data_IF_095507342637
#
_entry.id   IF_095507342637
#
_cell.length_a   1.000
_cell.length_b   1.000
_cell.length_c   1.000
_cell.angle_alpha   90.00
_cell.angle_beta   90.00
_cell.angle_gamma   90.00
#
_symmetry.space_group_name_H-M   'P 1'
#
loop_
_entity.id
_entity.type
_entity.pdbx_description
1 polymer ?
#
# COMPACT_ATOMS: atom_id res chain seq x y z
N UNK A 1 -36.03 5.33 -11.48
CA UNK A 1 -35.44 4.79 -12.06
C UNK A 1 -36.30 3.67 -12.72
N UNK A 2 -36.41 3.43 -14.15
CA UNK A 2 -37.36 1.80 -14.18
C UNK A 2 -35.83 0.85 -15.17
N UNK A 3 -36.46 -0.38 -14.89
CA UNK A 3 -35.63 -1.46 -15.67
C UNK A 3 -34.53 -0.41 -17.40
N UNK A 4 -35.18 -0.24 -18.28
CA UNK A 4 -35.07 0.25 -19.60
C UNK A 4 -33.97 1.56 -19.16
N UNK A 5 -34.34 2.35 -18.57
CA UNK A 5 -33.55 3.41 -18.18
C UNK A 5 -32.62 2.88 -17.46
N UNK A 6 -32.09 2.24 -16.60
CA UNK A 6 -30.80 1.67 -16.05
C UNK A 6 -30.20 0.75 -16.78
N UNK A 7 -30.85 0.00 -17.61
CA UNK A 7 -30.23 -0.90 -19.11
C UNK A 7 -29.64 0.26 -19.64
N UNK A 8 -30.03 1.18 -19.75
CA UNK A 8 -29.51 2.23 -21.01
C UNK A 8 -27.95 3.29 -20.39
N UNK A 9 -28.48 3.28 -18.94
CA UNK A 9 -26.92 3.93 -18.40
C UNK A 9 -25.87 3.07 -18.56
N UNK A 10 -26.05 1.62 -17.55
CA UNK A 10 -24.91 0.72 -17.54
C UNK A 10 -24.13 0.46 -19.40
N UNK A 11 -25.19 0.63 -19.96
CA UNK A 11 -24.67 0.40 -21.17
C UNK A 11 -23.37 2.10 -21.76
N UNK A 12 -23.56 3.03 -20.95
CA UNK A 12 -22.43 3.99 -21.19
C UNK A 12 -21.32 4.04 -20.31
N UNK A 13 -21.39 2.96 -19.22
CA UNK A 13 -20.36 2.79 -18.45
C UNK A 13 -18.99 2.15 -19.13
N UNK A 14 -18.19 2.46 -18.96
CA UNK A 14 -16.80 1.53 -19.29
C UNK A 14 -16.65 0.41 -18.94
N UNK A 15 -16.38 -0.25 -19.68
CA UNK A 15 -16.42 -2.06 -20.48
C UNK A 15 -15.90 -2.26 -18.00
N UNK A 16 -15.31 -1.85 -17.47
CA UNK A 16 -14.96 -2.17 -16.29
C UNK A 16 -14.91 -1.69 -15.58
N UNK A 17 -16.34 -0.78 -16.02
CA UNK A 17 -16.97 0.09 -14.46
C UNK A 17 -17.07 -0.22 -13.47
N UNK A 18 -17.20 0.37 -12.32
CA UNK A 18 -17.72 -0.03 -10.76
C UNK A 18 -18.21 0.78 -10.06
N UNK A 19 -19.22 0.60 -9.60
CA UNK A 19 -20.52 0.45 -8.62
C UNK A 19 -20.28 0.21 -7.24
N UNK A 20 -20.30 0.88 -6.29
CA UNK A 20 -20.22 0.29 -4.72
C UNK A 20 -21.66 -0.31 -4.79
N UNK A 21 -22.01 -1.99 -3.91
CA UNK A 21 -23.19 -2.15 -3.35
C UNK A 21 -24.30 -1.99 -3.48
N UNK A 22 -23.64 -0.62 -2.12
CA UNK A 22 -24.66 0.13 -1.32
C UNK A 22 -24.89 1.47 -2.51
N UNK A 23 -24.14 1.98 -2.76
CA UNK A 23 -24.44 2.99 -4.24
C UNK A 23 -25.56 2.70 -5.12
N UNK A 24 -24.97 1.10 -5.49
CA UNK A 24 -25.88 0.71 -6.82
C UNK A 24 -27.71 1.02 -5.73
N UNK A 25 -27.60 0.22 -4.79
CA UNK A 25 -28.81 -0.47 -3.86
C UNK A 25 -29.64 0.85 -3.63
N UNK A 26 -29.02 1.90 -3.68
CA UNK A 26 -29.43 3.06 -2.94
C UNK A 26 -30.21 3.87 -4.61
N UNK A 27 -28.95 3.63 -5.86
CA UNK A 27 -29.44 4.94 -7.19
C UNK A 27 -30.91 3.80 -7.50
N UNK A 28 -30.77 2.18 -7.68
CA UNK A 28 -31.80 1.75 -8.57
C UNK A 28 -32.69 0.83 -7.60
N UNK A 29 -32.70 0.92 -6.15
CA UNK A 29 -33.88 0.71 -5.10
C UNK A 29 -34.36 -0.32 -5.33
N UNK A 30 -35.68 -0.46 -5.88
CA UNK A 30 -36.74 -1.50 -6.26
C UNK A 30 -36.44 -2.52 -7.14
N UNK A 31 -35.74 -2.02 -8.64
CA UNK A 31 -35.28 -2.37 -9.52
C UNK A 31 -34.05 -3.95 -9.10
N UNK A 32 -33.28 -3.80 -7.97
CA UNK A 32 -32.46 -4.19 -7.72
C UNK A 32 -33.26 -5.79 -7.60
N UNK A 33 -34.08 -6.20 -7.23
CA UNK A 33 -35.05 -7.46 -7.15
C UNK A 33 -35.17 -8.36 -8.40
N UNK A 34 -35.08 -7.18 -9.55
CA UNK A 34 -35.24 -7.95 -10.60
C UNK A 34 -33.66 -8.51 -11.31
N UNK A 35 -32.54 -8.16 -10.84
CA UNK A 35 -31.42 -8.22 -11.34
C UNK A 35 -30.80 -9.26 -10.62
N UNK A 36 -30.02 -10.32 -11.54
CA UNK A 36 -29.98 -11.36 -10.95
C UNK A 36 -28.20 -10.83 -11.24
N UNK A 37 -27.46 -11.37 -9.63
CA UNK A 37 -26.08 -11.15 -9.43
C UNK A 37 -25.24 -12.06 -9.62
N UNK A 38 -24.45 -12.03 -10.58
CA UNK A 38 -23.04 -13.38 -10.28
C UNK A 38 -22.13 -12.84 -9.56
N UNK A 39 -22.01 -13.44 -8.56
CA UNK A 39 -21.25 -13.83 -7.51
C UNK A 39 -19.63 -13.99 -7.97
N UNK A 40 -18.72 -13.45 -8.09
CA UNK A 40 -17.19 -13.98 -8.66
C UNK A 40 -16.32 -13.81 -7.14
N UNK A 41 -15.92 -14.61 -6.34
CA UNK A 41 -14.82 -14.29 -5.16
C UNK A 41 -13.57 -13.58 -5.69
N UNK A 42 -13.19 -12.87 -5.25
CA UNK A 42 -11.89 -12.35 -5.71
C UNK A 42 -11.04 -12.93 -5.13
N UNK A 43 -10.26 -13.87 -5.20
CA UNK A 43 -9.16 -14.61 -4.74
C UNK A 43 -7.92 -13.59 -5.31
N UNK A 44 -7.18 -13.00 -3.85
CA UNK A 44 -5.75 -12.24 -3.88
C UNK A 44 -4.68 -13.44 -3.84
N UNK A 45 -3.88 -13.16 -4.71
CA UNK A 45 -2.28 -13.89 -4.86
C UNK A 45 -1.53 -13.18 -3.58
N UNK A 46 -0.85 -14.03 -3.14
CA UNK A 46 0.28 -12.97 -1.98
C UNK A 46 1.51 -12.34 -3.08
N UNK A 47 2.09 -13.04 -4.20
CA UNK A 47 3.09 -12.23 -5.08
C UNK A 47 2.46 -12.17 -6.68
N UNK A 48 1.08 -12.90 -6.88
CA UNK A 48 0.58 -12.71 -7.76
C UNK A 48 -0.67 -11.93 -8.38
N UNK A 49 -0.72 -10.98 -8.65
CA UNK A 49 -1.97 -10.95 -9.59
C UNK A 49 -2.88 -12.20 -9.74
N UNK A 50 -4.52 -12.11 -9.65
CA UNK A 50 -4.87 -13.38 -9.49
C UNK A 50 -5.79 -13.01 -10.96
N UNK A 51 -6.13 -13.56 -11.71
CA UNK A 51 -6.87 -13.49 -13.24
C UNK A 51 -8.60 -13.61 -12.45
N UNK A 52 -9.03 -12.45 -12.68
CA UNK A 52 -11.04 -12.25 -12.61
C UNK A 52 -11.43 -12.83 -13.78
N UNK A 53 -12.16 -13.37 -13.65
CA UNK A 53 -13.09 -13.58 -14.98
C UNK A 53 -14.31 -12.46 -15.75
N UNK A 54 -14.60 -11.70 -16.60
CA UNK A 54 -14.84 -10.90 -16.90
C UNK A 54 -16.02 -11.69 -17.57
N UNK A 55 -17.47 -11.08 -17.82
CA UNK A 55 -18.33 -11.53 -18.31
C UNK A 55 -18.24 -11.20 -20.02
N UNK A 56 -17.66 -10.33 -20.65
CA UNK A 56 -16.68 -10.70 -22.09
C UNK A 56 -16.66 -12.16 -22.66
N UNK A 57 -16.05 -12.88 -21.31
CA UNK A 57 -15.21 -14.51 -21.34
C UNK A 57 -13.87 -14.13 -21.19
N UNK A 58 -13.22 -12.94 -21.46
CA UNK A 58 -11.57 -12.26 -21.27
C UNK A 58 -11.43 -12.47 -19.55
N UNK A 59 -10.48 -12.22 -19.31
CA UNK A 59 -9.63 -11.83 -17.79
C UNK A 59 -9.45 -10.40 -17.46
N UNK A 60 -9.57 -10.19 -16.35
CA UNK A 60 -9.06 -8.44 -15.55
C UNK A 60 -7.87 -8.95 -14.38
N UNK A 61 -7.60 -8.06 -14.05
CA UNK A 61 -6.80 -8.14 -12.95
C UNK A 61 -6.93 -6.52 -12.26
N UNK A 62 -7.04 -7.08 -10.26
CA UNK A 62 -6.78 -5.87 -9.72
C UNK A 62 -5.38 -4.72 -10.22
N UNK A 63 -5.56 -3.72 -10.02
CA UNK A 63 -4.54 -2.95 -10.51
C UNK A 63 -3.49 -2.68 -9.21
N UNK A 64 -4.02 -2.91 -8.07
CA UNK A 64 -3.00 -2.80 -6.91
C UNK A 64 -2.78 -4.29 -7.06
N UNK A 65 -3.06 -5.35 -7.61
CA UNK A 65 -2.10 -7.14 -7.41
C UNK A 65 -1.20 -6.58 -8.44
N UNK A 66 -1.36 -6.01 -9.42
CA UNK A 66 -0.11 -6.03 -10.21
C UNK A 66 0.73 -4.79 -10.20
N UNK A 67 0.73 -3.79 -9.48
CA UNK A 67 1.18 -2.74 -8.36
C UNK A 67 2.39 -3.54 -8.06
N UNK A 68 1.34 -4.22 -6.44
CA UNK A 68 2.06 -5.18 -5.62
C UNK A 68 3.09 -6.09 -6.10
N UNK A 69 2.76 -6.86 -6.87
CA UNK A 69 3.49 -7.93 -7.67
C UNK A 69 4.84 -7.39 -7.79
N UNK A 70 5.09 -6.35 -9.11
CA UNK A 70 5.83 -5.50 -9.49
C UNK A 70 6.88 -5.26 -8.72
N UNK A 71 6.21 -4.25 -7.70
CA UNK A 71 7.37 -3.71 -6.38
C UNK A 71 7.79 -4.85 -5.44
N UNK A 72 7.40 -5.38 -5.27
CA UNK A 72 7.66 -7.16 -4.33
C UNK A 72 8.44 -7.96 -5.35
N UNK A 73 8.27 -8.13 -6.14
CA UNK A 73 9.57 -8.31 -7.39
C UNK A 73 10.47 -7.78 -7.45
N UNK A 74 10.90 -6.72 -7.55
CA UNK A 74 12.05 -5.79 -7.82
C UNK A 74 13.11 -5.83 -5.82
N UNK A 75 11.61 -6.00 -4.81
CA UNK A 75 12.51 -5.66 -4.25
C UNK A 75 12.92 -7.02 -3.56
N UNK A 76 12.45 -8.24 -3.87
CA UNK A 76 12.84 -9.34 -3.50
C UNK A 76 13.52 -10.18 -4.62
N UNK A 77 13.66 -9.89 -5.59
CA UNK A 77 14.29 -10.73 -6.26
C UNK A 77 15.27 -10.06 -7.24
N UNK A 78 15.44 -8.64 -7.55
CA UNK A 78 16.53 -7.64 -8.19
C UNK A 78 16.93 -7.23 -6.88
N UNK A 79 16.62 -7.47 -5.52
CA UNK A 79 17.20 -6.64 -4.64
C UNK A 79 17.14 -5.11 -4.56
N UNK A 80 16.50 -4.55 -5.19
CA UNK A 80 16.88 -3.30 -5.90
C UNK A 80 16.91 -2.17 -4.87
N UNK A 81 16.85 -2.27 -3.63
CA UNK A 81 17.81 -1.13 -2.10
C UNK A 81 18.71 -1.72 -1.79
N UNK A 82 19.52 -2.69 -1.93
CA UNK A 82 20.26 -3.75 -1.40
C UNK A 82 21.76 -2.94 -1.68
N UNK A 83 22.62 -1.97 -0.23
CA UNK A 83 24.19 -1.54 -0.68
C UNK A 83 23.63 -0.29 -1.70
N UNK A 84 22.93 0.53 -2.13
CA UNK A 84 22.35 1.84 -2.79
C UNK A 84 22.70 2.77 -1.76
N UNK A 85 22.86 3.72 -2.01
CA UNK A 85 22.49 4.98 -1.08
C UNK A 85 21.36 5.75 -1.37
N UNK A 86 21.39 6.60 -0.18
CA UNK A 86 19.53 7.35 -0.13
C UNK A 86 19.43 8.09 -1.18
N UNK A 87 20.34 8.72 -1.77
CA UNK A 87 20.23 9.48 -3.35
C UNK A 87 19.63 8.76 -4.21
N UNK A 88 20.48 7.36 -4.61
CA UNK A 88 19.60 6.49 -5.60
C UNK A 88 18.86 5.55 -5.15
N UNK A 89 18.56 5.49 -3.82
CA UNK A 89 17.14 5.12 -3.59
C UNK A 89 15.90 6.11 -3.75
N UNK A 90 16.29 7.48 -3.42
CA UNK A 90 15.07 8.42 -3.75
C UNK A 90 14.58 8.27 -5.42
N UNK A 91 15.36 7.85 -6.77
CA UNK A 91 15.56 7.88 -7.77
C UNK A 91 14.93 6.47 -7.88
N UNK A 92 14.76 5.66 -7.31
CA UNK A 92 14.09 4.38 -7.67
C UNK A 92 12.91 4.96 -6.72
N UNK A 93 12.66 4.94 -6.15
CA UNK A 93 11.46 5.42 -5.67
C UNK A 93 10.16 6.39 -6.68
N UNK A 94 10.99 7.16 -7.38
CA UNK A 94 10.32 8.35 -8.00
C UNK A 94 10.07 7.30 -8.94
N UNK A 95 10.70 6.46 -9.67
CA UNK A 95 10.00 5.64 -10.96
C UNK A 95 8.99 4.71 -10.62
N UNK A 96 8.76 4.44 -9.32
CA UNK A 96 7.60 3.49 -8.37
C UNK A 96 6.67 3.94 -8.29
N UNK A 97 6.65 5.88 -8.13
CA UNK A 97 5.44 6.49 -8.04
C UNK A 97 5.11 6.79 -10.06
N UNK A 98 6.02 6.84 -11.05
CA UNK A 98 5.81 6.87 -12.39
C UNK A 98 4.89 5.41 -12.67
N UNK A 99 5.20 4.15 -12.44
CA UNK A 99 4.97 3.30 -12.59
C UNK A 99 3.19 3.64 -11.91
N UNK A 100 2.73 3.50 -10.49
CA UNK A 100 1.38 3.90 -10.13
C UNK A 100 0.94 4.91 -10.96
N UNK A 101 1.55 6.09 -11.24
CA UNK A 101 0.80 6.79 -12.19
C UNK A 101 0.32 6.19 -13.73
N UNK A 102 1.17 5.40 -14.34
CA UNK A 102 0.72 4.84 -15.55
C UNK A 102 -0.30 3.68 -15.10
N UNK A 103 -0.58 2.94 -13.69
CA UNK A 103 -1.51 2.19 -13.58
C UNK A 103 -2.65 2.77 -13.55
N UNK A 104 -2.54 3.80 -12.70
CA UNK A 104 -3.97 4.43 -12.84
C UNK A 104 -4.30 4.92 -13.89
N UNK A 105 -3.32 5.61 -14.94
CA UNK A 105 -4.20 5.79 -16.09
C UNK A 105 -4.30 4.78 -16.83
N UNK A 106 -4.17 3.77 -17.47
CA UNK A 106 -4.85 2.45 -17.38
C UNK A 106 -6.11 1.99 -16.97
N UNK A 107 -6.80 2.53 -15.87
CA UNK A 107 -7.08 1.97 -14.94
C UNK A 107 -8.61 2.76 -15.86
N UNK A 108 -8.44 3.91 -15.70
CA UNK A 108 -9.76 5.18 -16.76
C UNK A 108 -10.89 5.51 -15.25
N UNK A 109 -10.04 5.35 -14.14
CA UNK A 109 -11.28 5.05 -13.35
C UNK A 109 -11.80 4.17 -12.82
N UNK A 110 -11.64 2.59 -13.07
CA UNK A 110 -11.88 1.31 -12.58
C UNK A 110 -10.93 1.00 -11.80
N UNK A 111 -10.93 -0.07 -11.04
CA UNK A 111 -10.18 -0.83 -9.80
C UNK A 111 -9.36 -1.88 -11.04
N UNK A 112 -9.79 -2.32 -12.16
CA UNK A 112 -9.58 -3.27 -12.80
C UNK A 112 -8.77 -3.25 -13.81
N UNK A 113 -8.07 -3.57 -14.45
CA UNK A 113 -7.04 -3.48 -15.87
C UNK A 113 -7.27 -5.19 -16.70
N UNK A 114 -7.51 -4.52 -18.10
CA UNK A 114 -7.95 -5.67 -19.16
C UNK A 114 -6.11 -6.40 -18.53
N UNK A 115 -6.24 -7.62 -19.01
CA UNK A 115 -5.39 -8.64 -19.22
C UNK A 115 -4.29 -7.98 -20.68
N UNK A 116 -4.73 -7.92 -21.70
CA UNK A 116 -4.47 -7.17 -22.96
C UNK A 116 -3.40 -6.20 -22.71
N UNK A 117 -3.07 -5.16 -21.54
CA UNK A 117 -2.37 -4.88 -21.04
C UNK A 117 -0.90 -5.07 -20.37
N UNK A 118 -1.22 -6.51 -19.85
CA UNK A 118 -0.24 -7.08 -18.47
C UNK A 118 1.02 -8.00 -19.11
N UNK A 119 0.63 -8.49 -20.41
CA UNK A 119 1.42 -9.33 -20.95
C UNK A 119 2.84 -8.56 -21.44
N UNK A 120 3.17 -7.58 -21.24
CA UNK A 120 4.63 -6.96 -20.81
C UNK A 120 5.19 -7.30 -19.81
N UNK A 121 4.69 -7.34 -18.83
CA UNK A 121 5.26 -6.72 -17.11
C UNK A 121 5.30 -7.91 -16.87
N UNK A 122 4.17 -8.60 -16.90
CA UNK A 122 4.87 -10.23 -16.37
C UNK A 122 5.55 -11.51 -16.61
N UNK A 123 6.66 -11.24 -15.92
CA UNK A 123 7.78 -12.47 -16.32
C UNK A 123 8.59 -12.70 -15.47
N UNK A 124 8.56 -13.36 -14.39
CA UNK A 124 8.50 -14.35 -13.30
C UNK A 124 8.65 -13.99 -11.90
N UNK A 125 8.59 -14.52 -10.83
CA UNK A 125 9.03 -15.20 -9.86
C UNK A 125 8.55 -16.52 -9.38
N UNK A 126 9.06 -17.69 -8.71
CA UNK A 126 8.82 -18.31 -8.19
C UNK A 126 9.70 -18.38 -6.52
N UNK A 127 8.93 -19.29 -5.45
CA UNK A 127 8.83 -19.59 -4.11
C UNK A 127 10.43 -19.60 -3.91
N UNK A 128 10.40 -19.52 -2.88
CA UNK A 128 11.12 -19.44 -1.23
C UNK A 128 10.47 -19.13 0.18
N UNK A 129 10.71 -20.33 1.07
CA UNK A 129 10.71 -20.69 2.20
C UNK A 129 9.90 -20.05 3.39
N UNK A 130 10.61 -20.99 4.71
CA UNK A 130 10.08 -21.05 5.93
C UNK A 130 10.80 -20.93 6.87
N UNK A 131 11.10 -20.04 7.65
CA UNK A 131 11.95 -20.23 8.90
C UNK A 131 11.51 -19.02 10.00
N UNK A 132 11.23 -18.73 11.05
CA UNK A 132 11.18 -18.00 12.49
C UNK A 132 12.46 -16.96 12.39
N UNK A 133 11.97 -16.46 12.58
CA UNK A 133 12.88 -14.84 12.78
C UNK A 133 13.16 -14.21 13.90
N UNK A 134 13.50 -13.49 14.49
CA UNK A 134 14.04 -12.60 15.57
C UNK A 134 14.11 -10.96 15.05
N UNK A 135 13.51 -9.87 15.63
CA UNK A 135 14.09 -8.81 15.58
C UNK A 135 15.80 -8.75 15.39
N UNK A 136 16.35 -9.04 15.95
CA UNK A 136 17.77 -9.00 16.00
C UNK A 136 18.84 -9.80 14.51
N UNK A 137 18.16 -11.07 14.05
CA UNK A 137 18.42 -11.38 13.47
C UNK A 137 17.79 -10.58 11.99
N UNK A 138 17.22 -9.82 11.93
CA UNK A 138 16.24 -9.11 10.88
C UNK A 138 17.31 -7.73 11.07
N UNK A 139 17.88 -7.33 12.10
CA UNK A 139 18.90 -5.72 12.02
C UNK A 139 20.24 -6.55 11.39
N UNK A 140 20.65 -7.84 11.94
CA UNK A 140 22.09 -8.13 11.38
C UNK A 140 21.63 -8.92 9.32
N UNK A 141 20.52 -8.67 8.88
CA UNK A 141 20.04 -9.06 7.89
C UNK A 141 20.36 -8.07 6.96
N UNK A 142 19.55 -6.68 7.83
CA UNK A 142 19.28 -5.19 7.34
C UNK A 142 20.95 -4.60 6.62
N UNK A 143 21.55 -4.73 7.64
CA UNK A 143 22.75 -4.13 7.94
C UNK A 143 23.82 -5.06 6.94
N UNK A 144 23.83 -6.63 6.64
CA UNK A 144 24.52 -7.13 5.74
C UNK A 144 23.69 -6.67 4.11
N UNK A 145 22.81 -6.62 4.11
CA UNK A 145 21.97 -6.27 2.94
C UNK A 145 22.39 -4.56 2.89
N UNK A 146 22.92 -3.65 3.50
CA UNK A 146 23.22 -2.69 2.91
C UNK A 146 21.99 -1.57 3.05
N UNK A 147 20.66 -2.21 3.98
CA UNK A 147 19.88 -1.61 3.33
C UNK A 147 19.52 -0.17 4.15
N UNK A 148 20.58 -0.08 5.26
CA UNK A 148 20.33 0.93 5.97
C UNK A 148 20.97 2.05 5.54
N UNK A 149 21.94 2.00 4.38
CA UNK A 149 22.40 2.74 3.25
C UNK A 149 21.75 3.47 2.88
N UNK A 150 20.11 3.05 2.34
CA UNK A 150 18.83 3.02 1.44
C UNK A 150 17.70 3.82 1.80
N UNK A 151 18.05 3.46 3.18
CA UNK A 151 16.77 3.84 4.03
C UNK A 151 17.93 4.06 5.74
N UNK A 152 18.19 5.20 6.20
CA UNK A 152 18.91 5.64 7.52
C UNK A 152 18.07 4.84 9.10
N UNK A 153 16.88 5.18 8.92
CA UNK A 153 15.48 5.10 9.80
C UNK A 153 15.06 3.31 10.25
N UNK A 154 15.48 2.41 8.95
CA UNK A 154 14.75 0.93 8.83
C UNK A 154 15.12 0.47 10.22
N UNK A 155 16.44 0.62 10.57
CA UNK A 155 16.64 -0.01 11.95
C UNK A 155 15.92 0.23 13.61
N UNK A 156 15.59 1.41 13.49
CA UNK A 156 15.19 1.81 14.44
C UNK A 156 13.30 1.42 14.39
N UNK A 157 13.06 1.42 13.23
CA UNK A 157 11.84 0.63 12.64
C UNK A 157 11.52 -0.45 13.17
N UNK A 158 12.75 -1.72 12.35
CA UNK A 158 12.80 -2.63 12.99
C UNK A 158 12.73 -3.29 14.45
N UNK A 159 13.62 -2.32 15.44
CA UNK A 159 13.40 -2.56 16.79
C UNK A 159 12.19 -2.26 17.69
N UNK A 160 11.00 -1.37 16.56
CA UNK A 160 9.33 -1.54 17.18
C UNK A 160 8.69 -2.93 17.02
N UNK A 161 9.26 -3.72 16.35
CA UNK A 161 8.10 -4.80 16.03
C UNK A 161 8.50 -5.49 17.01
N UNK A 162 8.57 -5.52 18.66
CA UNK A 162 8.43 -6.27 19.82
C UNK A 162 7.97 -7.61 18.80
N UNK A 163 7.10 -7.56 18.65
CA UNK A 163 6.33 -9.16 18.85
C UNK A 163 5.45 -9.49 17.02
N UNK A 164 6.85 -9.35 16.05
CA UNK A 164 6.44 -10.22 14.72
C UNK A 164 5.75 -11.64 15.03
N UNK A 165 5.47 -12.22 16.08
CA UNK A 165 4.74 -13.15 16.30
C UNK A 165 3.40 -12.95 16.64
N UNK A 166 3.16 -12.04 17.90
CA UNK A 166 1.73 -11.69 17.43
C UNK A 166 0.97 -10.95 16.93
N UNK A 167 1.19 -10.48 16.03
CA UNK A 167 1.25 -9.65 14.85
C UNK A 167 0.27 -10.92 13.58
N UNK A 168 1.02 -11.96 13.41
CA UNK A 168 0.51 -12.46 12.65
C UNK A 168 -0.59 -13.85 12.51
N UNK A 169 -1.25 -13.49 13.64
CA UNK A 169 -2.44 -14.63 14.04
C UNK A 169 -1.65 -16.16 14.30
N UNK A 170 -0.41 -16.10 14.76
CA UNK A 170 0.05 -17.67 14.58
C UNK A 170 0.71 -18.06 12.96
N UNK A 171 1.01 -17.11 12.41
CA UNK A 171 1.52 -17.96 11.46
C UNK A 171 3.08 -17.03 11.61
N UNK A 172 3.71 -18.16 10.77
CA UNK A 172 5.08 -18.01 11.32
C UNK A 172 6.29 -17.04 9.29
N UNK A 173 6.25 -15.78 9.95
CA UNK A 173 6.33 -14.97 8.58
C UNK A 173 7.60 -15.58 8.54
N UNK A 174 8.24 -15.92 7.60
CA UNK A 174 9.98 -16.34 6.84
C UNK A 174 10.41 -14.72 6.71
N UNK A 175 11.84 -15.20 7.07
CA UNK A 175 12.40 -13.96 7.16
C UNK A 175 12.43 -12.96 5.48
N UNK A 176 12.65 -14.01 4.75
CA UNK A 176 12.81 -13.09 3.62
C UNK A 176 11.28 -12.22 3.26
N UNK A 177 10.26 -12.95 3.69
CA UNK A 177 9.04 -11.99 3.16
C UNK A 177 8.64 -10.86 4.36
N UNK A 178 9.40 -11.27 5.44
CA UNK A 178 9.29 -10.03 6.64
C UNK A 178 10.49 -9.04 5.83
N UNK A 179 11.27 -8.95 5.49
CA UNK A 179 12.45 -8.49 5.00
C UNK A 179 11.61 -7.56 3.84
N UNK A 180 11.39 -8.06 3.00
CA UNK A 180 10.23 -7.85 1.78
C UNK A 180 9.37 -6.88 2.36
N UNK A 181 8.39 -7.37 3.39
CA UNK A 181 7.58 -6.40 3.74
C UNK A 181 8.02 -5.13 4.34
N UNK A 182 9.28 -4.92 4.96
CA UNK A 182 10.03 -4.06 5.99
C UNK A 182 10.65 -2.86 4.34
N UNK A 183 10.82 -3.70 3.38
CA UNK A 183 11.62 -2.41 2.18
C UNK A 183 9.88 -1.71 1.78
N UNK A 184 9.37 -2.99 2.12
CA UNK A 184 8.17 -2.14 0.90
C UNK A 184 6.83 -1.07 1.63
N UNK A 185 7.24 -0.90 3.39
CA UNK A 185 6.42 -0.06 4.31
C UNK A 185 7.92 1.01 4.00
N UNK A 186 9.19 1.00 3.62
CA UNK A 186 9.62 1.65 3.47
C UNK A 186 9.42 2.60 2.06
N UNK A 187 8.88 2.16 0.99
CA UNK A 187 8.24 2.45 -0.16
C UNK A 187 7.11 3.40 0.24
N UNK A 188 6.32 2.85 1.08
CA UNK A 188 5.10 3.51 1.41
C UNK A 188 5.51 4.93 1.96
N UNK A 189 6.70 4.77 3.17
CA UNK A 189 6.83 6.15 3.88
C UNK A 189 7.38 7.00 3.58
N UNK A 190 8.20 7.19 2.34
CA UNK A 190 8.65 7.09 1.23
C UNK A 190 8.77 7.86 -0.30
N UNK A 191 7.14 7.83 0.32
CA UNK A 191 6.33 7.67 -1.45
C UNK A 191 4.94 8.68 -1.10
N UNK A 192 4.94 9.57 -2.12
CA UNK A 192 3.19 10.21 -1.95
C UNK A 192 2.19 9.96 -2.26
N UNK A 193 2.34 9.19 -3.48
CA UNK A 193 1.48 8.98 -4.33
C UNK A 193 1.23 6.98 -4.18
N UNK A 194 2.05 6.23 -4.03
CA UNK A 194 1.44 5.21 -3.50
C UNK A 194 0.83 4.94 -2.13
N UNK A 195 0.83 5.18 -1.25
CA UNK A 195 -0.09 5.26 0.36
C UNK A 195 -1.18 5.95 -0.05
N UNK A 196 -1.73 6.90 -1.33
CA UNK A 196 -3.35 7.28 -1.87
C UNK A 196 -3.89 5.99 -2.45
N UNK A 197 -2.94 5.37 -3.42
CA UNK A 197 -3.29 4.69 -4.23
C UNK A 197 -3.89 2.93 -3.60
N UNK A 198 -2.87 3.03 -2.87
CA UNK A 198 -3.07 2.07 -1.66
C UNK A 198 -4.31 1.86 -1.10
N UNK A 199 -4.74 2.80 -0.94
CA UNK A 199 -6.26 3.21 -0.28
C UNK A 199 -7.19 3.60 -0.89
N UNK A 200 -7.02 3.93 -1.82
CA UNK A 200 -8.49 4.30 -2.98
C UNK A 200 -8.62 2.29 -3.51
N UNK A 201 -7.45 1.66 -3.66
CA UNK A 201 -7.26 0.06 -4.01
C UNK A 201 -8.22 -0.62 -2.89
N UNK A 202 -8.22 -0.35 -1.93
CA UNK A 202 -8.84 -0.48 -0.38
C UNK A 202 -8.31 -1.52 -0.12
N UNK A 203 -6.55 -1.62 -0.01
CA UNK A 203 -5.63 -2.49 0.54
C UNK A 203 -4.46 -2.14 1.59
N UNK A 204 -4.87 -0.67 1.72
CA UNK A 204 -4.07 -0.29 2.97
C UNK A 204 -3.97 -0.53 3.98
N UNK A 205 -5.21 -1.74 4.28
CA UNK A 205 -5.16 -2.00 5.77
C UNK A 205 -4.06 -3.46 5.77
N UNK A 206 -3.83 -3.77 4.90
CA UNK A 206 -2.65 -5.17 4.53
C UNK A 206 -1.26 -5.20 4.92
N UNK A 207 -0.87 -3.50 4.96
CA UNK A 207 0.67 -3.12 5.47
C UNK A 207 0.51 -3.04 6.45
N UNK A 208 1.71 -2.65 7.74
CA UNK A 208 2.15 -2.63 8.67
C UNK A 208 2.19 -1.28 8.67
N UNK A 209 2.13 -0.23 8.11
CA UNK A 209 1.56 1.57 8.04
C UNK A 209 0.27 1.58 8.67
N UNK A 210 0.23 2.47 9.66
CA UNK A 210 -1.21 3.21 9.41
C UNK A 210 -1.32 4.23 8.26
N UNK A 211 -2.58 3.55 7.61
CA UNK A 211 -3.00 4.66 6.53
C UNK A 211 -3.52 5.91 6.87
N UNK A 212 -2.74 7.24 6.33
CA UNK A 212 -3.05 8.40 6.54
C UNK A 212 -4.48 8.87 6.70
N UNK A 213 -5.10 8.50 5.46
CA UNK A 213 -6.09 8.73 5.14
C UNK A 213 -7.28 7.86 5.55
N UNK A 214 -6.87 6.39 6.11
CA UNK A 214 -8.19 6.11 6.96
C UNK A 214 -8.28 6.55 8.29
N UNK A 215 -7.13 7.61 8.81
CA UNK A 215 -6.59 7.51 10.18
C UNK A 215 -7.14 9.43 10.01
N UNK A 216 -7.56 10.00 9.02
CA UNK A 216 -8.01 11.35 8.84
C UNK A 216 -6.65 11.96 9.22
N UNK A 217 -5.64 11.80 8.99
CA UNK A 217 -4.36 12.30 8.89
C UNK A 217 -4.33 13.05 7.37
N UNK A 218 -4.57 14.28 7.37
CA UNK A 218 -4.50 15.09 6.05
C UNK A 218 -2.72 15.23 6.05
N UNK A 219 -2.31 14.64 5.08
CA UNK A 219 -1.00 15.33 4.42
C UNK A 219 -1.40 16.46 3.34
N UNK A 220 -2.06 17.57 3.94
CA UNK A 220 -2.14 18.66 3.20
C UNK A 220 -1.41 19.42 2.16
N UNK A 221 -1.88 18.81 0.83
CA UNK A 221 -2.03 19.29 -0.54
C UNK A 221 -0.55 20.90 -0.37
N UNK A 222 0.15 20.52 -1.08
CA UNK A 222 0.57 22.05 -1.97
C UNK A 222 0.63 21.13 -3.43
N UNK A 223 -0.01 21.59 -4.18
CA UNK A 223 1.03 21.82 -5.58
C UNK A 223 -0.80 22.17 -6.78
N UNK A 224 -1.03 23.60 -6.59
CA UNK A 224 -1.68 23.99 -7.85
C UNK A 224 -0.87 23.98 -9.28
N UNK A 225 -0.84 23.96 -9.58
CA UNK A 225 -0.22 23.96 -11.28
C UNK A 225 0.16 25.34 -11.19
N UNK A 226 1.18 25.75 -11.49
CA UNK A 226 2.02 26.64 -12.01
C UNK A 226 3.67 26.48 -12.85
N UNK A 227 3.74 26.63 -13.96
CA UNK A 227 5.13 26.43 -14.49
C UNK A 227 6.18 27.75 -14.59
N UNK A 228 7.45 27.07 -14.56
CA UNK A 228 7.98 28.16 -14.33
C UNK A 228 8.58 29.33 -13.24
N UNK A 229 10.49 29.36 -13.24
CA UNK A 229 11.34 29.55 -12.80
C UNK A 229 10.90 29.97 -11.41
N UNK A 230 12.01 29.64 -10.69
CA UNK A 230 12.96 30.49 -9.60
C UNK A 230 13.54 28.84 -9.19
N UNK A 231 15.08 28.48 -9.75
CA UNK A 231 15.97 27.40 -8.84
C UNK A 231 17.00 27.87 -8.20
N UNK A 232 16.87 28.87 -7.21
CA UNK A 232 17.62 29.49 -5.96
C UNK A 232 16.99 29.89 -5.04
N UNK A 233 15.29 29.75 -4.75
CA UNK A 233 15.56 29.82 -3.70
C UNK A 233 14.41 28.64 -2.68
N UNK A 234 14.50 27.30 -2.90
CA UNK A 234 14.34 26.06 -2.93
C UNK A 234 15.23 25.29 -2.04
N UNK A 235 16.35 25.85 -1.55
CA UNK A 235 16.79 24.85 -0.70
C UNK A 235 16.61 25.38 1.03
N UNK A 236 16.38 26.64 0.89
CA UNK A 236 15.59 27.08 2.23
C UNK A 236 14.24 26.84 2.85
N UNK A 237 13.58 26.37 1.86
CA UNK A 237 12.07 26.38 1.92
C UNK A 237 11.92 24.44 2.13
N UNK A 238 12.60 23.74 1.42
CA UNK A 238 12.75 22.42 1.39
C UNK A 238 13.72 22.02 3.04
N UNK A 239 14.83 22.73 3.47
CA UNK A 239 15.20 22.87 5.15
C UNK A 239 14.34 23.06 5.76
N UNK A 240 13.27 24.11 5.73
CA UNK A 240 12.48 24.19 6.65
C UNK A 240 11.31 23.66 6.46
N UNK A 241 10.67 22.84 5.52
CA UNK A 241 10.12 21.87 5.49
C UNK A 241 10.34 20.27 6.60
N UNK A 242 11.84 19.96 6.03
CA UNK A 242 12.65 18.86 6.97
C UNK A 242 12.39 19.32 8.18
N UNK A 243 12.59 20.34 8.68
CA UNK A 243 12.69 20.93 10.25
C UNK A 243 10.96 20.86 10.39
N UNK A 244 10.30 21.02 9.96
CA UNK A 244 8.57 21.54 10.28
C UNK A 244 8.18 19.14 10.52
N UNK A 245 8.35 18.55 9.39
CA UNK A 245 8.51 17.55 9.20
C UNK A 245 9.24 16.43 10.46
N UNK A 246 10.19 16.50 11.17
CA UNK A 246 11.44 16.18 11.39
C UNK A 246 10.58 16.38 13.19
N UNK A 247 9.80 17.82 13.50
CA UNK A 247 9.11 18.15 14.37
C UNK A 247 8.24 17.59 15.14
N UNK A 248 7.17 17.29 13.80
CA UNK A 248 5.82 16.75 13.79
C UNK A 248 5.99 15.18 13.88
N UNK A 249 6.95 14.75 13.44
CA UNK A 249 7.06 13.08 13.80
C UNK A 249 7.68 12.57 15.26
N UNK A 250 8.71 13.32 15.42
CA UNK A 250 8.91 13.57 17.59
C UNK A 250 7.59 14.24 18.21
N UNK A 251 6.46 14.48 17.75
CA UNK A 251 5.26 14.85 18.06
C UNK A 251 4.45 13.10 18.62
N UNK A 252 4.43 13.01 17.23
CA UNK A 252 3.88 11.86 16.80
C UNK A 252 4.46 10.68 17.72
N UNK A 253 5.49 10.37 17.79
CA UNK A 253 6.28 9.32 18.55
C UNK A 253 5.88 9.64 20.09
N UNK A 254 6.13 10.76 20.61
CA UNK A 254 5.37 11.33 22.13
C UNK A 254 3.78 11.01 22.10
N UNK A 255 3.02 11.11 21.46
CA UNK A 255 1.57 10.35 21.98
C UNK A 255 1.64 8.81 21.73
N UNK A 256 2.43 8.36 20.70
CA UNK A 256 2.46 6.98 20.39
C UNK A 256 3.37 5.92 21.69
N UNK A 257 4.23 6.80 23.07
CA UNK A 257 4.21 6.72 23.97
C UNK A 257 3.29 6.63 24.71
N UNK A 258 2.34 7.56 24.78
CA UNK A 258 1.79 7.83 25.72
C UNK A 258 0.77 6.60 25.71
N UNK A 259 0.21 6.74 24.87
CA UNK A 259 -0.99 5.89 24.15
C UNK A 259 -0.29 4.30 25.23
N UNK A 260 0.46 4.12 24.93
CA UNK A 260 1.20 2.86 25.13
C UNK A 260 1.29 2.65 26.56
N UNK A 261 1.63 3.77 27.38
CA UNK A 261 1.61 3.52 29.11
C UNK A 261 0.37 4.04 29.69
N UNK A 262 -0.68 4.65 28.61
CA UNK A 262 -2.09 4.51 29.26
C UNK A 262 -2.61 2.81 28.82
N UNK A 263 -2.31 2.05 28.15
CA UNK A 263 -3.08 0.77 27.51
C UNK A 263 -2.46 -0.37 28.46
N UNK A 264 -1.09 0.36 28.96
CA UNK A 264 -0.99 -0.71 30.18
C UNK A 264 -1.39 -0.79 31.74
N UNK A 265 -1.61 0.59 31.40
CA UNK A 265 -2.06 0.84 32.74
C UNK A 265 -3.92 0.28 32.99
N UNK A 266 -4.54 0.36 31.81
CA UNK A 266 -5.86 0.34 31.69
C UNK A 266 -5.85 -1.52 31.48
N UNK A 267 -4.73 -2.14 30.89
CA UNK A 267 -4.67 -3.82 31.30
C UNK A 267 -4.07 -3.75 32.74
N UNK A 268 -3.31 -3.34 33.45
CA UNK A 268 -3.23 -3.60 34.81
C UNK A 268 -4.44 -3.26 35.73
N UNK A 269 -5.30 -2.63 35.34
CA UNK A 269 -6.82 -2.15 36.38
C UNK A 269 -7.83 -3.66 35.89
N UNK A 270 -7.71 -3.73 34.48
CA UNK A 270 -8.72 -5.05 34.18
C UNK A 270 -8.38 -5.77 34.96
N UNK A 271 -7.15 -6.14 34.91
CA UNK A 271 -6.62 -7.39 36.00
C UNK A 271 -7.10 -6.96 37.66
N UNK A 272 -6.80 -6.32 37.45
CA UNK A 272 -7.17 -6.13 39.59
C UNK A 272 -8.89 -6.11 39.44
N UNK A 273 -9.94 -5.57 38.28
CA UNK A 273 -11.13 -5.88 38.66
C UNK A 273 -12.09 -7.02 37.80
N UNK A 274 -10.34 -8.04 37.22
CA UNK A 274 -10.95 -9.67 37.56
C UNK A 274 -11.04 -10.74 38.50
N UNK A 275 -10.60 -9.51 39.59
CA UNK A 275 -10.72 -10.50 40.83
C UNK A 275 -11.34 -9.94 42.04
#
# INVERSE_FOLDING_TARGET
>A
MDLLEFKEELMQLPELGIVGFEELHEEIGGIMKDIEFVLVPIQRGVRRAVPIPSFNGKYCLLASDVFMSFILDQISMEQIFHGVSQDDAAEILLEFEKYENVLSQCCKGSILLDMDYIEPIAKNVTNLLKNKVTPKIMEEHIVAAGLHKAFPDILGRVSCFENLNEMSNGNVFNALLLLEHIQFVEVILNTKRIPKFLHQHGICTQHWTLCPYCTGIDLESSDSETESSEAENQDGEIQQMRKKISNQQQKILRLEITILKQKRTIQKLQRRVGK
#
